data_IF_412754910155
#
_entry.id   IF_412754910155
#
_cell.length_a   1.000
_cell.length_b   1.000
_cell.length_c   1.000
_cell.angle_alpha   90.00
_cell.angle_beta   90.00
_cell.angle_gamma   90.00
#
_symmetry.space_group_name_H-M   'P 1'
#
loop_
_entity.id
_entity.type
_entity.pdbx_description
1 polymer ?
#
# COMPACT_ATOMS: atom_id res chain seq x y z
N UNK A 1 19.07 30.38 33.64
CA UNK A 1 19.99 29.60 32.68
C UNK A 1 21.23 29.54 33.10
N UNK A 2 21.53 28.58 34.03
CA UNK A 2 22.09 28.08 35.15
C UNK A 2 23.61 27.12 34.14
N UNK A 3 25.02 27.26 34.47
CA UNK A 3 26.11 26.61 34.17
C UNK A 3 25.88 25.75 34.47
N UNK A 4 26.77 24.35 33.50
CA UNK A 4 26.52 22.76 34.18
C UNK A 4 27.05 22.88 35.10
N UNK A 5 26.96 22.43 36.43
CA UNK A 5 27.66 21.73 37.34
C UNK A 5 28.32 20.42 37.74
N UNK A 6 29.43 20.05 37.92
CA UNK A 6 30.48 18.65 38.45
C UNK A 6 29.69 17.81 37.90
N UNK A 7 30.15 17.11 36.75
CA UNK A 7 30.29 15.97 36.19
C UNK A 7 29.01 16.14 35.11
N UNK A 8 28.20 16.99 34.94
CA UNK A 8 27.28 17.33 33.66
C UNK A 8 27.51 17.32 32.30
N UNK A 9 27.22 16.89 31.00
CA UNK A 9 27.84 17.17 29.99
C UNK A 9 27.76 18.73 29.85
N UNK A 10 28.18 19.47 28.78
CA UNK A 10 28.55 20.79 28.12
C UNK A 10 26.75 21.32 27.48
N UNK A 11 26.25 19.74 27.16
CA UNK A 11 24.99 20.01 26.21
C UNK A 11 23.55 20.22 27.57
N UNK A 12 23.54 19.54 28.91
CA UNK A 12 22.43 18.95 29.94
C UNK A 12 21.41 20.23 29.87
N UNK A 13 21.22 21.11 29.07
CA UNK A 13 20.55 22.22 29.19
C UNK A 13 19.44 21.95 27.97
N UNK A 14 20.53 21.84 26.52
CA UNK A 14 19.67 21.20 25.70
C UNK A 14 18.78 19.84 25.85
N UNK A 15 19.66 18.63 26.61
CA UNK A 15 18.91 17.37 26.39
C UNK A 15 17.86 17.56 27.83
N UNK A 16 17.96 18.66 28.56
CA UNK A 16 16.68 18.73 29.69
C UNK A 16 15.75 18.78 29.17
N UNK A 17 16.10 20.48 28.14
CA UNK A 17 14.57 21.10 26.90
C UNK A 17 14.14 19.86 26.05
N UNK A 18 14.87 19.11 25.56
CA UNK A 18 14.27 18.37 24.27
C UNK A 18 13.68 17.05 25.33
N UNK A 19 13.89 16.96 26.04
CA UNK A 19 13.32 15.28 27.70
C UNK A 19 11.79 16.65 27.84
N UNK A 20 11.96 17.27 28.51
CA UNK A 20 11.11 17.97 28.59
C UNK A 20 9.80 18.41 27.41
N UNK A 21 10.28 19.05 26.43
CA UNK A 21 9.01 19.40 24.57
C UNK A 21 8.96 18.18 24.95
N UNK A 22 9.45 16.86 24.61
CA UNK A 22 8.64 15.20 24.07
C UNK A 22 7.64 15.02 25.07
N UNK A 23 7.79 15.39 26.46
CA UNK A 23 6.41 15.31 27.31
C UNK A 23 5.19 16.47 26.53
N UNK A 24 5.52 17.84 26.86
CA UNK A 24 4.45 18.69 26.59
C UNK A 24 4.21 19.10 25.34
N UNK A 25 4.63 18.66 24.02
CA UNK A 25 4.74 18.74 22.87
C UNK A 25 3.14 17.84 22.48
N UNK A 26 3.03 16.69 23.47
CA UNK A 26 1.89 15.56 22.91
C UNK A 26 0.53 16.92 23.84
N UNK A 27 -0.85 17.37 22.66
CA UNK A 27 -1.79 17.98 23.02
C UNK A 27 -2.32 17.27 24.33
N UNK A 28 -2.48 16.09 24.66
CA UNK A 28 -3.04 15.25 25.69
C UNK A 28 -2.37 15.25 26.80
N UNK A 29 -1.34 16.22 26.99
CA UNK A 29 -0.62 16.23 28.23
C UNK A 29 -0.93 18.09 28.89
N UNK A 30 -1.22 18.10 30.44
CA UNK A 30 -1.90 19.46 31.30
C UNK A 30 -0.02 19.88 31.47
N UNK A 31 -0.29 20.63 31.66
CA UNK A 31 0.99 21.34 31.62
C UNK A 31 1.34 22.20 33.10
N UNK A 32 2.18 21.63 34.13
CA UNK A 32 1.98 22.17 35.46
C UNK A 32 3.56 23.34 35.52
N UNK A 33 3.30 24.83 35.71
CA UNK A 33 4.65 25.57 35.09
C UNK A 33 4.78 26.40 36.68
N UNK A 34 5.47 25.33 37.53
CA UNK A 34 6.06 26.02 38.71
C UNK A 34 6.66 27.09 38.38
N UNK A 35 6.69 28.08 39.03
CA UNK A 35 7.83 29.38 39.39
C UNK A 35 7.60 29.99 40.79
N UNK A 36 8.93 30.31 41.44
CA UNK A 36 8.96 30.67 42.81
C UNK A 36 8.23 32.69 42.63
N UNK A 37 7.70 32.54 43.71
CA UNK A 37 7.51 34.32 43.51
C UNK A 37 8.32 35.13 43.60
N UNK A 38 9.67 35.33 44.29
CA UNK A 38 11.13 35.72 44.52
C UNK A 38 11.41 36.34 43.22
N UNK A 39 11.14 35.31 41.69
CA UNK A 39 11.85 35.88 40.70
C UNK A 39 10.82 36.19 39.68
N UNK A 40 11.25 37.74 38.74
CA UNK A 40 10.29 38.05 38.00
C UNK A 40 9.61 36.91 37.22
N UNK A 41 8.19 36.70 37.11
CA UNK A 41 7.12 35.82 35.96
C UNK A 41 8.02 35.79 34.88
N UNK A 42 8.28 36.63 34.10
CA UNK A 42 8.66 37.23 33.00
C UNK A 42 9.84 36.17 32.33
N UNK A 43 10.36 36.28 33.46
CA UNK A 43 11.90 35.24 33.35
C UNK A 43 11.68 33.77 33.46
N UNK A 44 10.25 33.19 33.78
CA UNK A 44 10.23 31.61 34.21
C UNK A 44 10.53 31.06 33.00
N UNK A 45 11.25 30.29 32.76
CA UNK A 45 11.72 29.03 32.03
C UNK A 45 10.50 28.24 31.55
N UNK A 46 10.54 27.71 32.66
CA UNK A 46 8.51 26.75 33.09
C UNK A 46 7.85 27.21 31.76
N UNK A 47 7.27 28.48 32.22
CA UNK A 47 6.43 29.26 31.17
C UNK A 47 6.73 30.06 29.86
N UNK A 48 7.94 30.12 29.82
CA UNK A 48 8.45 30.66 28.41
C UNK A 48 8.09 28.85 27.64
N UNK A 49 8.53 28.04 27.96
CA UNK A 49 9.05 26.29 27.33
C UNK A 49 6.89 25.84 27.41
N UNK A 50 6.00 26.38 28.24
CA UNK A 50 5.11 26.34 27.93
C UNK A 50 4.64 27.09 26.92
N UNK A 51 4.49 28.30 26.61
CA UNK A 51 3.99 29.31 25.44
C UNK A 51 4.54 28.72 24.42
N UNK A 52 5.67 28.06 23.83
CA UNK A 52 6.00 27.66 23.28
C UNK A 52 5.03 26.51 22.31
N UNK A 53 4.35 25.55 23.20
CA UNK A 53 4.15 24.40 22.47
C UNK A 53 2.13 24.42 23.05
N UNK A 54 1.78 25.75 23.56
CA UNK A 54 -0.09 25.93 24.36
C UNK A 54 0.80 28.12 24.52
N UNK A 55 0.64 28.49 23.29
CA UNK A 55 0.89 29.97 23.29
C UNK A 55 -1.17 30.60 24.09
N UNK A 56 -1.84 30.16 23.59
CA UNK A 56 -3.01 30.33 24.28
C UNK A 56 -3.64 29.69 25.62
N UNK A 57 -2.36 28.89 26.07
CA UNK A 57 -2.72 28.67 27.66
C UNK A 57 -4.03 28.15 27.95
N UNK A 58 -4.26 27.15 27.02
CA UNK A 58 -5.87 26.17 27.30
C UNK A 58 -5.25 24.89 27.73
N UNK A 59 -4.30 24.65 28.40
CA UNK A 59 -3.68 23.62 28.75
C UNK A 59 -2.97 23.71 29.85
N UNK A 60 -2.05 24.81 30.26
CA UNK A 60 -0.98 25.04 31.21
C UNK A 60 -1.88 26.08 32.27
N UNK A 61 -1.37 25.27 33.78
CA UNK A 61 -1.53 25.96 34.82
C UNK A 61 -0.25 26.28 35.36
N UNK A 62 -0.27 27.89 35.87
CA UNK A 62 0.79 28.53 35.78
C UNK A 62 0.91 28.38 38.10
N UNK A 63 1.65 27.96 38.44
CA UNK A 63 1.76 27.54 39.96
C UNK A 63 2.80 28.79 40.56
N UNK A 64 2.43 29.62 41.31
CA UNK A 64 3.49 30.42 41.63
C UNK A 64 3.61 29.92 43.29
N UNK A 65 4.74 29.90 43.98
CA UNK A 65 5.30 29.39 45.22
C UNK A 65 6.42 29.81 45.84
N UNK A 66 6.53 30.03 47.28
CA UNK A 66 6.94 30.84 47.91
C UNK A 66 6.27 32.72 47.87
N UNK A 67 5.08 33.09 48.12
CA UNK A 67 5.15 34.25 47.69
C UNK A 67 5.14 34.22 49.34
N UNK A 68 5.29 33.79 50.39
CA UNK A 68 5.78 34.01 51.52
C UNK A 68 7.49 34.59 51.72
N UNK A 69 8.00 35.01 50.37
CA UNK A 69 9.17 35.21 50.32
C UNK A 69 9.33 36.73 49.39
N UNK A 70 7.85 36.95 49.08
CA UNK A 70 8.16 38.22 48.61
C UNK A 70 8.58 39.57 49.57
N UNK A 71 9.03 40.40 48.62
CA UNK A 71 9.62 41.91 49.38
C UNK A 71 7.91 42.78 49.69
N UNK A 72 8.48 43.07 50.79
CA UNK A 72 7.00 44.01 51.40
C UNK A 72 7.08 45.12 50.66
N UNK A 73 5.59 45.39 49.68
CA UNK A 73 5.14 46.40 48.92
C UNK A 73 5.47 45.89 47.11
N UNK A 74 5.98 44.42 46.76
CA UNK A 74 5.29 43.87 45.87
C UNK A 74 4.43 42.94 45.80
N UNK A 75 3.44 42.54 44.67
CA UNK A 75 2.33 41.81 44.77
C UNK A 75 1.93 41.40 43.96
N UNK A 76 1.52 39.96 43.63
CA UNK A 76 1.25 39.50 42.47
C UNK A 76 -0.45 39.44 42.36
N UNK A 77 -0.99 40.29 42.24
CA UNK A 77 -2.22 40.10 42.36
C UNK A 77 -3.01 40.24 41.03
N UNK A 78 -2.28 41.24 40.42
CA UNK A 78 -2.77 41.53 39.10
C UNK A 78 -2.67 40.01 37.68
N UNK A 79 -1.56 39.42 38.28
CA UNK A 79 -1.11 38.56 37.57
C UNK A 79 -2.06 36.57 37.89
N UNK A 80 -2.46 37.00 39.09
CA UNK A 80 -3.55 36.12 39.51
C UNK A 80 -4.70 36.33 38.83
N UNK A 81 -5.28 37.44 38.12
CA UNK A 81 -6.49 37.50 37.38
C UNK A 81 -6.98 36.12 36.45
N UNK A 82 -6.50 35.63 36.37
CA UNK A 82 -7.31 34.18 35.92
C UNK A 82 -6.38 33.00 35.23
N UNK A 83 -5.06 32.64 35.96
CA UNK A 83 -4.66 31.17 35.21
C UNK A 83 -3.70 30.83 36.41
N UNK A 84 -2.95 32.04 36.90
CA UNK A 84 -1.95 31.37 37.91
C UNK A 84 -2.67 31.98 39.46
N UNK A 85 -2.08 30.40 39.92
CA UNK A 85 -2.30 30.20 41.00
C UNK A 85 -0.98 30.39 42.91
N UNK A 86 -1.45 31.08 43.41
CA UNK A 86 -0.15 31.05 44.57
C UNK A 86 -0.25 30.06 45.15
N UNK A 87 0.68 29.65 45.97
CA UNK A 87 0.84 28.58 47.12
C UNK A 87 2.14 28.65 48.08
N UNK A 88 1.62 28.62 49.01
CA UNK A 88 2.96 29.50 50.36
C UNK A 88 3.18 27.90 50.36
N UNK A 89 4.95 27.84 50.20
CA UNK A 89 5.65 26.84 50.25
C UNK A 89 7.07 26.85 50.91
N UNK A 90 6.88 27.28 52.31
CA UNK A 90 8.09 27.95 53.11
C UNK A 90 9.90 26.88 53.05
N UNK A 91 10.56 27.38 52.53
CA UNK A 91 11.37 26.57 52.78
C UNK A 91 11.83 25.96 53.88
N UNK A 92 11.45 26.97 54.94
CA UNK A 92 11.72 26.73 56.69
C UNK A 92 10.58 25.67 56.68
N UNK A 93 9.52 25.36 56.38
CA UNK A 93 8.83 24.68 56.69
C UNK A 93 9.09 22.74 56.77
N UNK A 94 9.82 22.66 55.32
CA UNK A 94 10.54 21.80 54.63
C UNK A 94 11.37 21.20 55.81
N UNK A 95 12.40 22.34 55.53
CA UNK A 95 13.55 22.00 57.55
C UNK A 95 13.26 21.61 58.37
N UNK A 96 11.89 22.09 58.56
CA UNK A 96 11.09 22.00 60.22
C UNK A 96 10.47 20.84 60.70
N UNK A 97 10.62 19.76 59.29
CA UNK A 97 9.41 18.71 59.21
C UNK A 97 8.09 19.09 59.79
N UNK A 98 7.79 20.30 59.67
CA UNK A 98 6.03 20.58 60.20
C UNK A 98 5.74 19.14 59.14
N UNK A 99 3.82 18.92 60.21
CA UNK A 99 3.09 18.50 59.06
C UNK A 99 2.15 18.72 58.57
N UNK A 100 1.62 18.25 57.41
CA UNK A 100 1.04 18.89 56.41
C UNK A 100 -0.32 19.67 56.39
N UNK A 101 -1.35 19.53 57.67
CA UNK A 101 -2.10 19.69 58.32
C UNK A 101 -1.60 21.28 59.03
N UNK A 102 -0.51 21.28 59.94
CA UNK A 102 -0.09 22.44 60.31
C UNK A 102 0.24 23.45 58.87
N UNK A 103 1.07 23.15 58.16
CA UNK A 103 1.27 23.49 56.83
C UNK A 103 0.15 24.21 55.82
N UNK A 104 -0.85 23.37 56.08
CA UNK A 104 -2.25 24.18 55.53
C UNK A 104 -2.88 25.43 56.28
N UNK A 105 -2.85 24.90 57.79
CA UNK A 105 -3.33 25.49 58.35
C UNK A 105 -2.35 27.23 58.25
N UNK A 106 -1.76 27.11 58.35
CA UNK A 106 -0.70 28.36 57.59
C UNK A 106 -0.70 28.89 56.42
N UNK A 107 -0.98 28.41 55.62
CA UNK A 107 -1.37 28.75 54.44
C UNK A 107 -2.16 29.58 54.57
N UNK A 108 -3.61 29.16 54.74
CA UNK A 108 -4.83 29.56 54.91
C UNK A 108 -5.13 30.80 56.15
N UNK A 109 -4.14 31.04 57.35
CA UNK A 109 -3.72 32.05 58.02
C UNK A 109 -3.17 33.13 57.10
N UNK A 110 -2.17 32.97 56.09
CA UNK A 110 -1.57 33.93 55.54
C UNK A 110 -2.44 34.19 54.69
N UNK A 111 -2.85 33.34 53.58
CA UNK A 111 -3.82 34.26 52.78
C UNK A 111 -4.89 35.26 52.68
N UNK A 112 -5.59 34.42 54.64
CA UNK A 112 -6.41 35.24 55.33
C UNK A 112 -6.32 36.88 55.49
N UNK A 113 -5.02 36.43 56.21
CA UNK A 113 -4.61 37.51 56.81
C UNK A 113 -3.32 38.40 55.89
N UNK A 114 -2.71 38.69 54.91
CA UNK A 114 -2.63 39.36 54.20
C UNK A 114 -3.28 40.08 53.27
N UNK A 115 -2.82 41.68 53.28
CA UNK A 115 -3.05 43.08 52.93
C UNK A 115 -4.29 43.07 51.84
N UNK A 116 -2.65 42.35 50.78
CA UNK A 116 -2.80 41.67 49.49
C UNK A 116 -3.36 40.61 48.71
N UNK A 117 -3.47 39.77 49.90
CA UNK A 117 -4.61 38.47 48.91
C UNK A 117 -5.75 38.32 49.79
N UNK A 118 -6.02 38.94 50.68
CA UNK A 118 -7.64 38.74 51.47
C UNK A 118 -8.54 38.47 50.63
N UNK A 119 -8.63 39.28 49.63
CA UNK A 119 -9.76 39.20 49.05
C UNK A 119 -9.99 38.62 47.75
N UNK A 120 -8.60 37.34 47.29
CA UNK A 120 -8.95 36.85 46.43
C UNK A 120 -8.24 35.34 47.20
N UNK A 121 -8.36 34.82 49.02
CA UNK A 121 -7.86 34.01 49.27
C UNK A 121 -9.03 32.84 49.02
N UNK A 122 -9.89 32.66 48.70
CA UNK A 122 -10.49 31.85 48.11
C UNK A 122 -10.39 31.07 47.01
N UNK A 123 -9.34 31.98 45.96
CA UNK A 123 -8.62 31.42 44.96
C UNK A 123 -7.12 31.04 45.11
N UNK A 124 -6.52 31.26 46.18
CA UNK A 124 -4.92 30.70 46.97
C UNK A 124 -5.15 29.58 47.37
N UNK A 125 -3.99 29.29 47.31
CA UNK A 125 -3.36 27.96 48.30
C UNK A 125 -3.78 26.46 47.96
N UNK A 126 -3.08 25.39 48.45
CA UNK A 126 -3.15 24.02 48.38
C UNK A 126 -4.72 23.41 47.95
N UNK A 127 -5.65 23.56 48.96
CA UNK A 127 -6.73 23.10 48.77
C UNK A 127 -7.58 23.77 47.16
N UNK A 128 -7.22 25.02 47.01
CA UNK A 128 -8.27 25.41 45.71
C UNK A 128 -7.25 24.77 44.58
N UNK A 129 -5.97 24.78 44.64
CA UNK A 129 -5.31 23.98 43.86
C UNK A 129 -5.85 22.48 43.39
N UNK A 130 -5.48 21.95 44.69
CA UNK A 130 -6.23 20.36 44.43
C UNK A 130 -7.58 20.60 43.54
N UNK A 131 -8.62 21.26 44.04
CA UNK A 131 -10.14 21.15 43.54
C UNK A 131 -9.87 21.47 41.94
N UNK A 132 -9.20 22.67 41.35
CA UNK A 132 -8.78 23.32 40.22
C UNK A 132 -8.51 22.26 39.40
N UNK A 133 -6.76 21.33 39.65
CA UNK A 133 -6.30 20.52 39.08
C UNK A 133 -7.93 19.27 38.95
N UNK A 134 -8.18 19.10 39.65
CA UNK A 134 -9.15 18.10 39.74
C UNK A 134 -10.22 18.37 38.59
N UNK A 135 -10.92 19.36 38.34
CA UNK A 135 -11.39 20.17 37.24
C UNK A 135 -10.98 19.67 36.16
N UNK A 136 -10.31 20.64 35.90
CA UNK A 136 -9.38 20.59 34.44
C UNK A 136 -8.97 19.42 34.22
N UNK A 137 -8.58 18.38 34.99
CA UNK A 137 -7.98 16.82 34.77
C UNK A 137 -9.47 16.02 34.22
N UNK A 138 -10.77 16.36 34.72
CA UNK A 138 -11.88 15.94 34.21
C UNK A 138 -12.52 16.01 33.13
N UNK A 139 -12.00 17.27 32.90
CA UNK A 139 -12.63 17.91 31.32
C UNK A 139 -11.60 17.77 30.68
N UNK A 140 -10.29 17.46 30.93
CA UNK A 140 -9.00 17.73 29.52
C UNK A 140 -9.60 15.89 29.59
N UNK A 141 -9.49 14.82 30.18
CA UNK A 141 -10.16 13.49 29.62
C UNK A 141 -11.15 13.55 29.27
N UNK A 142 -12.23 14.23 29.22
CA UNK A 142 -13.72 14.32 28.51
C UNK A 142 -13.61 14.42 27.56
N UNK A 143 -12.76 15.99 26.87
CA UNK A 143 -12.26 16.17 25.82
C UNK A 143 -11.33 15.22 24.76
N UNK A 144 -10.59 14.68 25.24
CA UNK A 144 -9.36 13.64 25.06
C UNK A 144 -9.68 12.46 24.48
N UNK A 145 -11.21 11.91 25.34
CA UNK A 145 -11.17 10.78 24.96
C UNK A 145 -11.48 10.07 24.00
N UNK A 146 -12.64 11.31 22.91
CA UNK A 146 -13.00 10.47 21.85
C UNK A 146 -11.76 10.05 20.87
N UNK A 147 -10.91 10.90 20.75
CA UNK A 147 -9.89 11.41 20.03
C UNK A 147 -8.83 9.52 20.21
N UNK A 148 -9.03 9.19 21.65
CA UNK A 148 -7.83 8.52 22.06
C UNK A 148 -9.02 7.00 21.31
N UNK A 149 -10.53 7.27 21.32
CA UNK A 149 -11.15 6.46 21.10
C UNK A 149 -11.14 5.68 19.69
N UNK A 150 -10.87 6.89 18.85
CA UNK A 150 -11.06 6.98 17.39
C UNK A 150 -9.17 6.60 17.05
N UNK A 151 -8.25 6.78 17.71
CA UNK A 151 -7.31 6.21 17.35
C UNK A 151 -6.92 4.53 17.22
N UNK A 152 -7.29 4.67 18.68
CA UNK A 152 -7.42 2.66 18.91
C UNK A 152 -8.00 2.53 17.35
N UNK A 153 -9.44 2.73 17.68
CA UNK A 153 -10.06 1.88 16.34
C UNK A 153 -9.64 1.96 14.97
N UNK A 154 -9.09 2.97 14.80
CA UNK A 154 -7.91 2.93 13.89
C UNK A 154 -6.93 2.23 13.88
N UNK A 155 -6.21 2.16 15.07
CA UNK A 155 -4.97 0.81 14.98
C UNK A 155 -5.62 -0.45 15.29
N UNK A 156 -6.83 -0.49 15.82
CA UNK A 156 -7.30 -2.50 15.61
C UNK A 156 -7.40 -2.98 14.44
N UNK A 157 -8.31 -1.67 13.48
CA UNK A 157 -8.41 -1.83 12.16
C UNK A 157 -7.37 -2.22 11.25
N UNK A 158 -6.19 -1.29 11.41
CA UNK A 158 -4.87 -1.71 10.82
C UNK A 158 -4.83 -2.64 11.24
N UNK A 159 -3.99 -3.63 12.38
CA UNK A 159 -3.51 -4.43 12.87
C UNK A 159 -4.49 -5.63 12.24
N UNK A 160 -6.18 -5.64 12.40
CA UNK A 160 -7.19 -6.69 11.93
C UNK A 160 -6.98 -6.81 10.47
N UNK A 161 -6.42 -5.34 9.29
CA UNK A 161 -6.16 -6.08 7.87
C UNK A 161 -4.58 -6.97 7.79
N UNK A 162 -4.08 -6.39 8.68
CA UNK A 162 -2.64 -6.76 8.31
C UNK A 162 -2.75 -8.49 9.13
N UNK A 163 -3.32 -8.69 9.83
CA UNK A 163 -3.65 -10.14 10.60
C UNK A 163 -4.13 -10.89 9.43
N UNK A 164 -5.48 -10.27 8.58
CA UNK A 164 -6.07 -10.78 7.64
C UNK A 164 -5.12 -11.67 6.82
N UNK A 165 -3.86 -10.43 6.23
CA UNK A 165 -3.04 -10.81 5.17
C UNK A 165 -2.28 -11.76 5.30
N UNK A 166 -1.61 -11.69 6.39
CA UNK A 166 -0.90 -13.23 7.34
C UNK A 166 -1.28 -14.36 7.16
N UNK A 167 -2.71 -14.32 7.16
CA UNK A 167 -3.61 -15.61 7.41
C UNK A 167 -3.48 -16.44 8.73
N UNK A 168 -4.34 -17.39 8.58
CA UNK A 168 -4.49 -18.32 9.38
C UNK A 168 -3.06 -19.12 9.68
N UNK A 169 -2.73 -19.07 11.04
CA UNK A 169 -1.32 -19.46 11.47
C UNK A 169 -1.33 -21.06 12.04
N UNK A 170 -2.60 -21.91 11.02
CA UNK A 170 -2.62 -23.19 11.12
C UNK A 170 -1.63 -23.80 9.92
N UNK A 171 -0.58 -25.07 10.32
CA UNK A 171 0.46 -25.48 9.08
C UNK A 171 -0.70 -25.61 8.18
N UNK A 172 -0.22 -25.94 6.77
CA UNK A 172 -1.06 -26.25 5.44
C UNK A 172 -1.77 -27.80 5.55
N UNK A 173 -2.87 -28.13 6.41
CA UNK A 173 -3.28 -29.40 6.04
C UNK A 173 -3.00 -29.54 4.72
N UNK A 174 -2.81 -31.29 4.68
CA UNK A 174 -3.52 -31.61 3.22
C UNK A 174 -5.15 -31.35 2.89
N UNK A 175 -5.73 -31.28 3.24
CA UNK A 175 -7.00 -30.52 3.00
C UNK A 175 -7.19 -29.41 2.49
N UNK A 176 -6.19 -28.22 2.95
CA UNK A 176 -5.98 -27.10 2.48
C UNK A 176 -5.40 -26.74 1.44
N UNK A 177 -4.39 -27.41 1.33
CA UNK A 177 -4.15 -27.40 -0.29
C UNK A 177 -4.66 -28.14 -1.66
N UNK A 178 -5.53 -29.01 -0.90
CA UNK A 178 -6.29 -29.62 -2.07
C UNK A 178 -7.60 -28.32 -2.05
N UNK A 179 -7.74 -28.07 -1.34
CA UNK A 179 -8.88 -26.82 -1.43
C UNK A 179 -8.27 -25.43 -2.47
N UNK A 180 -6.82 -25.28 -2.14
CA UNK A 180 -6.44 -24.52 -2.86
C UNK A 180 -5.91 -24.61 -4.36
N UNK A 181 -5.71 -25.81 -4.89
CA UNK A 181 -6.03 -26.33 -5.96
C UNK A 181 -6.82 -26.42 -6.88
N UNK A 182 -8.14 -26.99 -5.48
CA UNK A 182 -9.39 -26.98 -6.58
C UNK A 182 -10.13 -25.84 -6.87
N UNK A 183 -9.86 -24.66 -6.01
CA UNK A 183 -10.52 -23.47 -6.52
C UNK A 183 -9.13 -22.61 -7.31
N UNK A 184 -8.16 -23.41 -7.81
CA UNK A 184 -7.11 -22.18 -8.66
C UNK A 184 -7.94 -23.18 -10.05
N UNK A 185 -8.02 -24.67 -10.41
CA UNK A 185 -8.24 -24.69 -11.45
C UNK A 185 -9.90 -24.67 -11.94
N UNK A 186 -11.06 -24.52 -10.56
CA UNK A 186 -11.77 -23.95 -11.09
C UNK A 186 -12.24 -22.46 -11.75
N UNK A 187 -11.29 -21.47 -10.88
CA UNK A 187 -10.88 -20.30 -11.38
C UNK A 187 -10.63 -20.23 -12.98
N UNK A 188 -9.23 -20.71 -12.85
CA UNK A 188 -8.61 -21.36 -14.41
C UNK A 188 -9.50 -21.32 -15.26
N UNK A 189 -10.23 -22.22 -15.27
CA UNK A 189 -11.74 -22.23 -16.35
C UNK A 189 -12.64 -21.63 -16.31
N UNK A 190 -12.85 -20.96 -15.20
CA UNK A 190 -13.58 -19.93 -14.95
C UNK A 190 -13.21 -18.51 -15.80
N UNK A 191 -12.11 -17.79 -16.06
CA UNK A 191 -11.25 -17.36 -16.94
C UNK A 191 -11.62 -17.38 -18.36
N UNK A 192 -11.26 -18.85 -18.74
CA UNK A 192 -10.94 -19.57 -19.99
C UNK A 192 -12.27 -19.12 -20.82
N UNK A 193 -13.81 -19.67 -19.72
CA UNK A 193 -14.89 -19.77 -20.20
C UNK A 193 -15.64 -18.26 -20.42
N UNK A 194 -14.74 -17.07 -19.41
CA UNK A 194 -15.06 -15.69 -19.60
C UNK A 194 -16.41 -15.74 -18.06
N UNK A 195 -16.97 -16.87 -17.41
CA UNK A 195 -17.36 -16.99 -16.11
C UNK A 195 -16.92 -15.92 -15.18
N UNK A 196 -15.62 -15.09 -15.43
CA UNK A 196 -15.41 -14.55 -13.87
C UNK A 196 -15.86 -13.32 -13.91
N UNK A 197 -16.78 -12.87 -12.70
CA UNK A 197 -17.38 -11.38 -12.56
C UNK A 197 -16.41 -9.98 -12.80
N UNK A 198 -14.86 -10.01 -12.46
CA UNK A 198 -14.38 -9.09 -12.88
C UNK A 198 -14.33 -8.48 -14.23
N UNK A 199 -15.62 -7.92 -14.50
CA UNK A 199 -16.24 -7.66 -16.15
C UNK A 199 -15.68 -5.94 -15.96
N UNK A 200 -15.13 -5.51 -15.38
CA UNK A 200 -14.02 -3.92 -15.59
C UNK A 200 -12.81 -3.86 -16.11
N UNK A 201 -12.62 -4.70 -16.99
CA UNK A 201 -11.33 -4.38 -17.39
C UNK A 201 -10.98 -3.87 -19.08
N UNK A 202 -10.46 -2.92 -19.50
CA UNK A 202 -10.17 -2.06 -20.79
C UNK A 202 -9.67 -2.77 -21.35
N UNK A 203 -8.76 -4.35 -21.16
CA UNK A 203 -8.43 -5.38 -22.27
C UNK A 203 -9.15 -6.56 -22.24
N UNK A 204 -9.11 -7.37 -23.64
CA UNK A 204 -9.40 -8.73 -23.70
C UNK A 204 -8.53 -9.62 -22.79
N UNK A 205 -9.39 -10.19 -22.19
CA UNK A 205 -8.20 -10.95 -21.41
C UNK A 205 -9.32 -12.90 -21.37
N UNK A 206 -8.10 -13.72 -21.50
CA UNK A 206 -8.95 -15.28 -21.08
C UNK A 206 -9.37 -15.74 -22.25
N UNK A 207 -10.67 -15.95 -22.33
CA UNK A 207 -10.79 -16.89 -23.24
C UNK A 207 -11.90 -15.97 -24.55
N UNK A 208 -11.98 -14.84 -24.39
CA UNK A 208 -12.56 -13.75 -25.15
C UNK A 208 -11.40 -13.29 -26.28
N UNK A 209 -10.24 -13.04 -25.06
CA UNK A 209 -8.66 -12.72 -25.76
C UNK A 209 -8.39 -13.92 -26.90
N UNK A 210 -8.18 -15.42 -26.57
CA UNK A 210 -8.53 -16.08 -27.46
C UNK A 210 -9.35 -16.47 -28.89
N UNK A 211 -10.67 -16.08 -28.59
CA UNK A 211 -11.46 -16.07 -29.97
C UNK A 211 -11.09 -14.66 -30.69
N UNK A 212 -10.68 -13.74 -29.87
CA UNK A 212 -10.32 -12.65 -31.01
C UNK A 212 -8.97 -13.43 -31.33
N UNK A 213 -7.99 -13.58 -31.10
CA UNK A 213 -6.37 -14.16 -31.70
C UNK A 213 -6.81 -15.03 -33.06
N UNK A 214 -7.67 -15.70 -33.16
CA UNK A 214 -8.20 -16.86 -33.76
C UNK A 214 -9.26 -15.77 -35.15
N UNK A 215 -9.79 -15.45 -34.62
CA UNK A 215 -11.15 -14.60 -35.76
C UNK A 215 -10.23 -13.31 -36.41
N UNK A 216 -9.74 -12.18 -35.56
CA UNK A 216 -9.04 -10.91 -35.40
C UNK A 216 -7.74 -10.89 -36.04
N UNK A 217 -6.90 -11.30 -35.55
CA UNK A 217 -5.64 -11.64 -35.81
C UNK A 217 -5.16 -12.94 -36.64
N UNK A 218 -5.12 -14.13 -36.38
CA UNK A 218 -5.05 -14.93 -37.39
C UNK A 218 -5.86 -14.96 -39.06
N UNK A 219 -7.50 -14.55 -38.64
CA UNK A 219 -7.73 -14.57 -40.17
C UNK A 219 -7.70 -13.14 -41.09
N UNK A 220 -7.29 -12.09 -40.19
CA UNK A 220 -6.25 -11.20 -40.85
C UNK A 220 -5.23 -11.14 -41.40
N UNK A 221 -4.51 -12.02 -40.82
CA UNK A 221 -3.20 -12.46 -41.00
C UNK A 221 -3.44 -13.13 -42.45
N UNK A 222 -4.11 -14.17 -42.42
CA UNK A 222 -4.26 -14.80 -43.56
C UNK A 222 -4.98 -14.15 -44.97
N UNK A 223 -6.13 -13.59 -44.76
CA UNK A 223 -6.87 -12.60 -45.88
C UNK A 223 -5.55 -11.36 -46.21
N UNK A 224 -4.53 -10.90 -45.16
CA UNK A 224 -4.16 -9.93 -45.68
C UNK A 224 -2.17 -10.59 -46.29
N UNK A 225 -2.21 -11.46 -46.28
CA UNK A 225 -1.51 -12.44 -47.60
C UNK A 225 -1.75 -12.45 -49.05
N UNK A 226 -1.31 -11.68 -49.82
CA UNK A 226 -1.51 -11.60 -50.90
C UNK A 226 -0.55 -12.57 -51.60
N UNK A 227 -1.27 -13.22 -52.35
CA UNK A 227 -0.69 -15.27 -53.05
C UNK A 227 0.19 -14.55 -54.23
N UNK A 228 0.17 -13.16 -54.42
CA UNK A 228 1.38 -12.99 -55.63
C UNK A 228 1.95 -12.03 -55.37
N UNK A 229 2.34 -11.22 -54.54
CA UNK A 229 3.23 -10.43 -54.15
C UNK A 229 4.96 -10.61 -54.05
N UNK A 230 4.99 -12.42 -53.93
CA UNK A 230 6.79 -13.10 -53.84
C UNK A 230 6.75 -13.27 -55.17
N UNK A 231 5.84 -13.62 -56.38
CA UNK A 231 5.62 -14.69 -57.92
C UNK A 231 5.60 -13.38 -58.59
N UNK A 232 6.71 -12.70 -59.04
CA UNK A 232 6.88 -12.31 -60.60
C UNK A 232 6.61 -13.40 -61.59
N UNK A 233 5.80 -12.83 -63.06
CA UNK A 233 5.66 -13.38 -64.23
C UNK A 233 7.44 -14.27 -64.67
N UNK A 234 7.91 -13.53 -64.84
CA UNK A 234 9.21 -13.90 -65.23
C UNK A 234 9.88 -15.08 -63.96
N UNK A 235 9.40 -15.12 -62.91
CA UNK A 235 9.81 -16.27 -61.99
C UNK A 235 9.21 -17.33 -62.50
N UNK A 236 7.69 -17.36 -62.85
CA UNK A 236 6.60 -18.27 -63.46
C UNK A 236 7.36 -19.04 -64.59
N UNK A 237 7.72 -18.22 -65.63
CA UNK A 237 8.03 -18.23 -66.91
C UNK A 237 9.00 -18.67 -66.46
N UNK A 238 10.35 -18.48 -65.61
CA UNK A 238 11.63 -19.51 -65.52
C UNK A 238 10.87 -20.69 -65.07
N UNK A 239 10.57 -20.79 -63.90
CA UNK A 239 9.38 -22.05 -63.34
C UNK A 239 8.77 -23.04 -64.66
N UNK A 240 8.33 -22.87 -65.46
CA UNK A 240 7.64 -23.79 -66.28
C UNK A 240 8.71 -23.91 -67.25
N UNK A 241 9.62 -23.01 -67.86
CA UNK A 241 10.97 -23.88 -68.65
C UNK A 241 11.77 -24.92 -68.10
N UNK A 242 12.44 -24.51 -66.48
CA UNK A 242 12.72 -25.10 -66.25
C UNK A 242 12.12 -26.73 -65.18
N UNK A 243 10.50 -26.89 -65.75
CA UNK A 243 9.59 -27.78 -65.83
C UNK A 243 9.58 -28.88 -66.54
N UNK A 244 9.61 -27.98 -68.06
CA UNK A 244 9.16 -28.57 -69.35
C UNK A 244 10.73 -29.65 -69.54
N UNK A 245 11.93 -28.89 -69.02
CA UNK A 245 13.31 -29.77 -68.49
C UNK A 245 13.79 -29.41 -70.92
N UNK A 246 14.82 -30.61 -70.98
CA UNK A 246 14.87 -30.78 -72.48
C UNK A 246 14.21 -30.77 -73.38
N UNK A 247 12.82 -30.97 -73.29
CA UNK A 247 12.05 -31.60 -74.61
C UNK A 247 11.11 -30.16 -74.98
N UNK A 248 10.49 -30.03 -76.26
CA UNK A 248 9.83 -28.38 -76.31
C UNK A 248 7.99 -29.50 -75.79
N UNK A 249 7.50 -29.00 -75.02
CA UNK A 249 6.29 -29.19 -74.41
C UNK A 249 5.13 -28.24 -75.14
N UNK A 250 4.07 -29.15 -75.61
CA UNK A 250 2.84 -28.46 -76.00
C UNK A 250 2.24 -28.06 -75.34
N UNK A 251 1.92 -28.47 -73.57
CA UNK A 251 1.20 -27.90 -72.61
C UNK A 251 2.22 -27.74 -71.48
N UNK A 252 1.77 -27.00 -70.57
CA UNK A 252 2.37 -26.64 -69.16
C UNK A 252 2.56 -28.04 -68.68
N UNK A 253 3.86 -28.08 -67.84
CA UNK A 253 3.66 -29.32 -67.07
C UNK A 253 3.02 -29.05 -65.78
N UNK A 254 2.02 -30.10 -64.95
CA UNK A 254 1.88 -30.03 -63.26
C UNK A 254 2.79 -29.91 -62.85
N UNK A 255 4.05 -30.25 -62.83
CA UNK A 255 5.13 -30.13 -62.22
C UNK A 255 5.22 -28.77 -61.44
N UNK A 256 5.67 -27.95 -62.48
CA UNK A 256 5.46 -26.72 -62.61
C UNK A 256 4.41 -25.54 -61.70
N UNK A 257 3.42 -25.85 -61.66
CA UNK A 257 2.55 -25.70 -61.33
C UNK A 257 2.11 -26.10 -59.50
N UNK A 258 2.37 -27.21 -59.69
CA UNK A 258 2.15 -28.14 -58.28
C UNK A 258 3.33 -27.35 -57.34
N UNK A 259 4.77 -27.19 -58.00
CA UNK A 259 5.83 -26.45 -57.36
C UNK A 259 5.55 -25.02 -56.33
N UNK A 260 4.76 -24.29 -57.37
CA UNK A 260 4.25 -22.85 -57.13
C UNK A 260 3.46 -22.81 -55.74
N UNK A 261 1.87 -23.75 -56.12
CA UNK A 261 1.05 -23.91 -55.03
C UNK A 261 1.93 -24.34 -53.96
N UNK A 262 2.78 -25.18 -53.53
CA UNK A 262 3.14 -26.18 -52.70
C UNK A 262 4.26 -24.79 -51.42
N UNK A 263 4.46 -23.85 -52.81
CA UNK A 263 5.50 -22.87 -52.19
C UNK A 263 4.62 -21.96 -51.55
N UNK A 264 3.49 -22.21 -51.79
CA UNK A 264 2.33 -20.57 -51.06
C UNK A 264 1.66 -21.54 -50.17
N UNK A 265 1.41 -22.75 -49.91
CA UNK A 265 1.03 -23.41 -48.82
C UNK A 265 2.00 -23.15 -47.13
N UNK A 266 3.20 -23.21 -48.17
CA UNK A 266 4.34 -23.33 -46.94
C UNK A 266 4.41 -22.42 -46.54
N UNK A 267 3.65 -21.28 -46.75
CA UNK A 267 3.69 -19.53 -46.34
C UNK A 267 2.44 -19.60 -45.04
N UNK A 268 1.57 -20.49 -45.42
CA UNK A 268 0.52 -20.39 -44.17
C UNK A 268 1.05 -20.86 -42.62
N UNK A 269 2.07 -21.46 -42.63
CA UNK A 269 3.14 -22.11 -41.23
C UNK A 269 3.38 -20.77 -40.84
N UNK A 270 4.03 -19.85 -40.81
CA UNK A 270 4.26 -18.54 -39.62
C UNK A 270 3.13 -17.75 -39.73
N UNK A 271 2.41 -17.77 -40.11
CA UNK A 271 0.79 -17.42 -39.36
C UNK A 271 0.03 -18.10 -38.24
N UNK A 272 0.33 -19.56 -38.83
CA UNK A 272 -0.62 -20.31 -38.20
C UNK A 272 0.45 -20.62 -36.95
N UNK A 273 1.46 -20.86 -36.99
CA UNK A 273 2.88 -20.89 -35.74
C UNK A 273 2.72 -19.51 -34.89
N UNK A 274 2.70 -18.45 -34.95
CA UNK A 274 2.48 -17.30 -34.64
C UNK A 274 1.18 -17.53 -33.80
N UNK A 275 -0.14 -17.97 -34.62
CA UNK A 275 -1.05 -18.04 -33.34
C UNK A 275 -1.05 -19.12 -32.23
N UNK A 276 -0.39 -20.24 -32.60
CA UNK A 276 -0.42 -20.70 -31.63
C UNK A 276 0.55 -20.31 -30.60
N UNK A 277 1.61 -19.52 -30.59
CA UNK A 277 2.47 -18.69 -30.00
C UNK A 277 2.06 -17.66 -28.86
N UNK A 278 0.64 -16.94 -29.20
CA UNK A 278 -0.08 -15.89 -28.96
C UNK A 278 -0.78 -16.71 -28.37
N UNK A 279 -1.86 -18.06 -28.25
CA UNK A 279 -2.81 -18.45 -27.44
C UNK A 279 -1.74 -19.13 -26.39
N UNK A 280 -0.81 -19.80 -26.31
CA UNK A 280 -0.16 -20.12 -25.41
C UNK A 280 0.26 -18.39 -24.57
N UNK A 281 0.97 -17.44 -24.89
CA UNK A 281 1.32 -16.46 -24.38
C UNK A 281 0.28 -16.23 -23.05
N UNK A 282 -1.06 -15.84 -23.69
CA UNK A 282 -2.47 -15.90 -23.38
C UNK A 282 -2.59 -16.48 -22.50
N UNK A 283 -2.58 -18.16 -22.63
CA UNK A 283 -2.60 -18.92 -21.54
C UNK A 283 -1.60 -19.17 -19.86
N UNK A 284 -0.54 -18.87 -20.58
CA UNK A 284 0.75 -18.16 -19.78
C UNK A 284 0.30 -16.91 -18.68
N UNK A 285 -0.02 -15.64 -19.38
CA UNK A 285 -1.19 -14.25 -18.94
C UNK A 285 -1.82 -14.89 -17.49
N UNK A 286 -2.67 -15.93 -17.80
CA UNK A 286 -3.96 -16.24 -16.70
C UNK A 286 -3.41 -17.33 -15.41
N UNK A 287 -2.59 -17.48 -16.13
CA UNK A 287 -2.14 -18.54 -14.77
C UNK A 287 -0.65 -17.16 -13.81
N UNK A 288 0.03 -16.83 -14.76
CA UNK A 288 0.56 -15.21 -13.96
C UNK A 288 -0.62 -14.49 -13.35
N UNK A 289 -1.81 -14.08 -13.77
CA UNK A 289 -2.69 -13.34 -13.39
C UNK A 289 -3.84 -13.90 -11.87
N UNK A 290 -3.72 -15.43 -11.66
CA UNK A 290 -4.49 -15.91 -10.81
C UNK A 290 -3.07 -16.41 -9.52
N UNK A 291 -1.93 -16.46 -9.91
CA UNK A 291 -0.96 -16.05 -8.97
C UNK A 291 -0.48 -14.86 -8.51
N UNK A 292 -1.08 -13.71 -8.64
CA UNK A 292 -1.15 -12.60 -7.79
C UNK A 292 -2.10 -12.42 -6.62
N UNK A 293 -2.74 -13.66 -6.45
CA UNK A 293 -3.48 -13.94 -5.16
C UNK A 293 -3.44 -13.32 -3.70
N UNK A 294 -3.30 -13.33 -2.59
CA UNK A 294 -2.91 -13.31 -1.43
C UNK A 294 -2.36 -14.84 -0.88
N UNK A 295 -2.91 -15.52 -1.03
CA UNK A 295 -1.95 -17.22 -1.24
C UNK A 295 -0.98 -17.42 -1.50
N UNK A 296 -0.75 -16.87 -2.85
CA UNK A 296 0.40 -17.36 -3.33
C UNK A 296 1.40 -16.67 -3.00
N UNK A 297 0.77 -15.70 -2.38
CA UNK A 297 1.64 -14.79 -1.23
C UNK A 297 2.30 -15.25 -0.56
N UNK A 298 1.35 -15.24 0.30
CA UNK A 298 1.92 -15.91 1.60
C UNK A 298 3.31 -16.99 1.52
N UNK A 299 2.62 -17.87 0.51
CA UNK A 299 3.13 -19.53 0.49
C UNK A 299 4.22 -19.14 -0.73
N UNK A 300 5.58 -18.40 -1.14
CA UNK A 300 6.26 -18.27 -2.19
C UNK A 300 7.02 -19.94 -3.11
N UNK A 301 6.76 -20.63 -1.69
CA UNK A 301 7.76 -21.87 -2.62
C UNK A 301 5.90 -22.91 -3.26
N UNK A 302 5.14 -22.67 -2.70
CA UNK A 302 3.59 -23.27 -3.25
C UNK A 302 3.57 -22.65 -4.64
N UNK A 303 3.70 -21.08 -5.02
CA UNK A 303 4.00 -20.17 -5.95
C UNK A 303 4.79 -20.68 -7.10
N UNK A 304 5.62 -21.12 -6.99
CA UNK A 304 6.82 -21.29 -7.64
C UNK A 304 6.33 -22.74 -8.31
N UNK A 305 6.02 -23.78 -7.22
CA UNK A 305 5.55 -25.19 -7.72
C UNK A 305 4.68 -25.34 -8.92
N UNK A 306 3.27 -24.15 -8.31
CA UNK A 306 1.96 -24.29 -9.17
C UNK A 306 2.87 -23.60 -10.39
N UNK A 307 3.54 -22.86 -10.47
CA UNK A 307 3.46 -22.12 -11.94
C UNK A 307 4.88 -23.10 -12.82
N UNK A 308 5.56 -23.58 -12.54
CA UNK A 308 6.07 -24.51 -13.04
C UNK A 308 5.68 -25.68 -13.37
N UNK A 309 4.84 -26.33 -12.95
CA UNK A 309 3.97 -27.51 -12.76
C UNK A 309 2.63 -27.42 -14.12
N UNK A 310 2.09 -25.89 -14.09
CA UNK A 310 1.16 -25.59 -14.85
C UNK A 310 2.02 -25.44 -16.70
N UNK A 311 3.15 -24.90 -16.36
CA UNK A 311 3.90 -24.21 -17.62
C UNK A 311 4.65 -25.47 -18.07
N UNK A 312 4.71 -26.38 -17.11
CA UNK A 312 5.01 -27.28 -17.59
C UNK A 312 4.12 -28.47 -18.41
N UNK A 313 2.79 -28.50 -18.14
CA UNK A 313 1.74 -28.92 -18.31
C UNK A 313 1.34 -27.81 -20.19
N UNK A 314 1.24 -26.89 -20.27
CA UNK A 314 1.26 -26.06 -21.07
C UNK A 314 2.17 -26.20 -22.15
N UNK A 315 3.71 -26.82 -21.83
CA UNK A 315 4.47 -26.90 -22.93
C UNK A 315 4.61 -28.29 -23.43
N UNK A 316 3.73 -29.35 -22.72
CA UNK A 316 3.93 -30.81 -22.91
C UNK A 316 2.18 -30.52 -24.22
N UNK A 317 1.54 -29.83 -24.06
CA UNK A 317 0.50 -29.28 -25.29
C UNK A 317 0.93 -28.73 -26.56
N UNK A 318 1.53 -27.62 -26.17
CA UNK A 318 2.17 -26.85 -27.21
C UNK A 318 3.19 -27.41 -28.12
N UNK A 319 4.35 -28.32 -27.82
CA UNK A 319 4.94 -29.30 -29.00
C UNK A 319 3.92 -29.86 -29.81
N UNK A 320 3.06 -31.35 -29.48
CA UNK A 320 2.53 -31.86 -29.82
C UNK A 320 1.19 -30.92 -31.38
N UNK A 321 0.68 -29.90 -30.52
CA UNK A 321 -0.09 -29.18 -31.61
C UNK A 321 0.39 -28.21 -32.06
N UNK A 322 1.79 -28.22 -32.28
CA UNK A 322 2.34 -27.08 -33.34
C UNK A 322 3.02 -28.26 -34.38
N UNK A 323 3.14 -29.69 -33.95
CA UNK A 323 3.36 -30.76 -35.21
C UNK A 323 1.75 -31.13 -35.69
N UNK A 324 0.90 -30.95 -34.53
CA UNK A 324 -0.36 -31.58 -35.62
C UNK A 324 -0.40 -29.88 -36.96
N UNK A 325 -0.66 -29.25 -36.62
CA UNK A 325 -0.64 -28.35 -37.43
C UNK A 325 0.19 -28.16 -38.48
N UNK A 326 1.60 -27.69 -38.40
CA UNK A 326 2.66 -28.08 -39.39
C UNK A 326 2.49 -29.31 -40.27
N UNK A 327 1.28 -30.76 -39.56
CA UNK A 327 1.16 -31.55 -40.45
C UNK A 327 0.32 -31.38 -41.29
N UNK A 328 -0.99 -30.63 -41.06
CA UNK A 328 -2.17 -30.46 -41.81
C UNK A 328 -1.49 -29.57 -43.11
N UNK A 329 -0.09 -28.44 -42.44
CA UNK A 329 0.13 -28.19 -43.64
C UNK A 329 0.73 -28.71 -44.56
N UNK A 330 1.26 -29.27 -44.12
CA UNK A 330 2.16 -30.45 -45.12
C UNK A 330 1.41 -31.45 -45.74
N UNK A 331 -0.06 -31.92 -45.04
CA UNK A 331 -0.70 -32.43 -45.68
C UNK A 331 -1.81 -31.63 -47.42
N UNK A 332 -1.67 -30.86 -46.71
CA UNK A 332 -2.32 -29.35 -47.70
C UNK A 332 -1.54 -29.70 -49.11
N UNK A 333 -0.19 -29.12 -48.55
CA UNK A 333 1.12 -29.58 -49.78
C UNK A 333 1.16 -30.94 -50.28
N UNK A 334 1.03 -32.15 -50.14
CA UNK A 334 0.66 -33.26 -50.33
C UNK A 334 0.28 -33.79 -51.38
N UNK A 335 -0.86 -33.18 -51.70
CA UNK A 335 -1.97 -33.80 -52.96
C UNK A 335 -2.81 -32.46 -53.15
N UNK A 336 -2.79 -31.65 -54.19
CA UNK A 336 -3.57 -30.61 -54.98
C UNK A 336 -4.70 -31.32 -55.55
N UNK A 337 -5.91 -30.86 -55.21
CA UNK A 337 -6.77 -31.13 -55.25
C UNK A 337 -7.88 -30.86 -56.87
N UNK A 338 -7.32 -30.76 -57.65
CA UNK A 338 -7.76 -30.37 -59.04
C UNK A 338 -9.56 -30.87 -59.16
N UNK A 339 -10.02 -31.33 -58.76
CA UNK A 339 -11.40 -31.43 -58.89
C UNK A 339 -12.21 -31.25 -57.94
N UNK A 340 -11.88 -30.25 -57.03
CA UNK A 340 -12.66 -29.71 -55.95
C UNK A 340 -13.68 -28.42 -56.41
N UNK A 341 -14.99 -28.36 -55.83
CA UNK A 341 -15.99 -27.56 -56.72
C UNK A 341 -15.27 -26.42 -57.24
N UNK A 342 -14.66 -25.57 -56.43
CA UNK A 342 -14.20 -24.27 -56.32
C UNK A 342 -13.19 -23.95 -57.28
N UNK A 343 -12.16 -25.32 -57.69
CA UNK A 343 -11.22 -25.16 -59.00
C UNK A 343 -11.90 -24.86 -59.68
N UNK A 344 -11.18 -23.66 -60.55
CA UNK A 344 -12.11 -23.04 -61.30
C UNK A 344 -11.39 -23.97 -62.78
N UNK A 345 -11.92 -25.04 -62.93
CA UNK A 345 -11.43 -25.61 -64.85
C UNK A 345 -11.22 -24.53 -65.57
N UNK A 346 -10.44 -24.49 -67.11
CA UNK A 346 -10.18 -23.51 -67.66
C UNK A 346 -11.37 -23.39 -68.56
N UNK A 347 -12.58 -23.87 -68.35
CA UNK A 347 -13.30 -23.98 -69.69
C UNK A 347 -14.97 -23.18 -68.94
N UNK A 348 -14.92 -22.15 -67.96
CA UNK A 348 -15.87 -20.82 -67.20
C UNK A 348 -14.87 -19.92 -67.90
N UNK A 349 -14.81 -19.39 -68.89
CA UNK A 349 -15.20 -18.11 -68.90
C UNK A 349 -16.60 -17.33 -69.34
#
# INVERSE_FOLDING_TARGET
MQVPIGGQPHDIERQIRDMVIKYIRSPKAIILAVTAANTDLANSDGLKLAREVDPEGTRTIGVLTKVDLMDPGTDVVDILAGRVIPLQMGQKDIDGKKTIISALDNERRFFESHPAYQAKSAYCGTPFLAKKLNLVLINHIRNTLPDIKRGLSSSILKFETELSSLGDGSELGQATILSVITEFCDEYRSMLDGSSSDAISTELVGGARIGFIFHEIFANAIRSMDPFDQIKDQDIRTLLYNSTGSSPSLFVPFNGFGSLIKGLIKRLDDPASRCIALVYEELSKILLQLLQKPIFKRFPNLREKFHNSVMSGLKKCADPTTKFVGGLILAESSYINTVHPDFLSGHKV
#
